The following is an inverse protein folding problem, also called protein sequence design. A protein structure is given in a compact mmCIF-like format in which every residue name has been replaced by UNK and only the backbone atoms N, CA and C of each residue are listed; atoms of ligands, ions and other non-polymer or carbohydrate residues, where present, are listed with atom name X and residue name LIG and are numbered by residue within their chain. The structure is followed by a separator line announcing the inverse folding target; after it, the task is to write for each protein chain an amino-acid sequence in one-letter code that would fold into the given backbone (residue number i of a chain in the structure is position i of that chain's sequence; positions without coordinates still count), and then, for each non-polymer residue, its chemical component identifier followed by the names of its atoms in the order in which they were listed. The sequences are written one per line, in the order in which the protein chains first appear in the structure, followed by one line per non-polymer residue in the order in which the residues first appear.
data_IF_848921419299
#
_entry.id   IF_848921419299
#
_cell.length_a   1.000
_cell.length_b   1.000
_cell.length_c   1.000
_cell.angle_alpha   90.00
_cell.angle_beta   90.00
_cell.angle_gamma   90.00
#
_symmetry.space_group_name_H-M   'P 1'
#
loop_
_entity.id
_entity.type
_entity.pdbx_description
1 polymer ?
#
# COMPACT_ATOMS: atom_id res chain seq x y z
N UNK A 1 24.32 -34.49 36.50
CA UNK A 1 24.53 -33.50 36.23
C UNK A 1 23.83 -32.14 35.42
N UNK A 2 22.44 -32.23 35.97
CA UNK A 2 21.35 -31.32 35.36
C UNK A 2 20.72 -30.46 36.73
N UNK A 3 21.89 -30.11 37.61
CA UNK A 3 21.37 -29.41 38.78
C UNK A 3 22.01 -27.95 39.06
N UNK A 4 22.76 -27.82 38.63
CA UNK A 4 23.89 -26.65 38.81
C UNK A 4 23.21 -25.30 37.80
N UNK A 5 22.50 -25.72 36.39
CA UNK A 5 22.74 -24.64 35.70
C UNK A 5 21.33 -23.76 36.14
N UNK A 6 20.12 -24.19 36.37
CA UNK A 6 19.03 -23.02 37.35
C UNK A 6 18.85 -22.30 38.18
N UNK A 7 20.76 -22.52 38.83
CA UNK A 7 20.89 -21.03 40.33
C UNK A 7 21.69 -20.11 39.21
N UNK A 8 22.06 -20.26 37.93
CA UNK A 8 22.84 -19.42 37.43
C UNK A 8 22.30 -18.24 36.63
N UNK A 9 20.59 -19.18 36.34
CA UNK A 9 20.28 -17.94 36.13
C UNK A 9 19.34 -17.14 36.79
N UNK A 10 18.68 -17.42 37.53
CA UNK A 10 17.78 -16.93 38.38
C UNK A 10 18.45 -15.54 39.33
N UNK A 11 20.25 -15.53 39.34
CA UNK A 11 21.33 -14.67 39.68
C UNK A 11 21.09 -13.66 38.87
N UNK A 12 20.70 -13.84 37.11
CA UNK A 12 20.61 -12.37 36.43
C UNK A 12 19.66 -12.23 36.08
N UNK A 13 18.91 -12.71 36.70
CA UNK A 13 17.19 -11.41 36.74
C UNK A 13 16.89 -10.77 37.75
N UNK A 14 17.81 -11.15 38.79
CA UNK A 14 17.46 -10.10 40.28
C UNK A 14 18.41 -8.94 39.54
N UNK A 15 19.59 -8.84 39.20
CA UNK A 15 20.53 -7.65 38.67
C UNK A 15 20.12 -6.70 37.86
N UNK A 16 19.04 -7.00 36.73
CA UNK A 16 18.03 -6.43 36.04
C UNK A 16 16.99 -5.57 36.49
N UNK A 17 15.98 -6.45 37.62
CA UNK A 17 15.05 -5.61 37.78
C UNK A 17 15.56 -4.55 38.99
N UNK A 18 16.41 -4.23 39.64
CA UNK A 18 17.56 -3.35 40.29
C UNK A 18 17.66 -2.11 40.12
N UNK A 19 17.79 -2.21 38.25
CA UNK A 19 17.91 -1.11 37.67
C UNK A 19 17.23 -0.21 37.01
N UNK A 20 15.67 -0.79 37.25
CA UNK A 20 14.57 -0.22 36.50
C UNK A 20 14.19 1.01 37.71
N UNK A 21 14.23 0.93 38.83
CA UNK A 21 13.56 1.96 39.64
C UNK A 21 14.08 2.23 40.66
N UNK A 22 14.85 3.61 41.21
CA UNK A 22 15.09 4.28 42.02
C UNK A 22 13.88 5.01 42.86
N UNK A 23 13.30 4.09 43.46
CA UNK A 23 12.48 4.65 44.32
C UNK A 23 12.74 5.53 45.42
N UNK A 24 12.71 6.45 45.84
CA UNK A 24 13.43 7.49 47.03
C UNK A 24 12.87 6.82 48.52
N UNK A 25 13.61 6.43 49.29
CA UNK A 25 13.54 6.82 50.63
C UNK A 25 12.86 7.45 51.34
N UNK A 26 12.03 7.63 51.69
CA UNK A 26 11.35 8.74 52.70
C UNK A 26 11.42 7.70 54.22
N UNK A 27 12.43 7.56 55.01
CA UNK A 27 12.27 6.60 56.13
C UNK A 27 12.39 7.90 57.22
N UNK A 28 11.50 8.53 57.92
CA UNK A 28 10.89 9.11 59.09
C UNK A 28 9.62 8.89 59.48
N UNK A 29 9.38 7.73 60.58
CA UNK A 29 8.35 7.66 61.24
C UNK A 29 9.17 6.54 62.40
N UNK A 30 9.19 6.74 63.57
CA UNK A 30 8.98 5.66 64.85
C UNK A 30 8.08 4.88 64.87
N UNK A 31 8.28 3.63 65.99
CA UNK A 31 7.13 2.63 66.15
C UNK A 31 6.70 3.03 67.28
N UNK A 32 4.95 2.56 67.18
CA UNK A 32 4.64 2.90 68.45
C UNK A 32 3.65 1.76 68.51
N UNK A 33 3.67 1.00 69.44
CA UNK A 33 2.76 -0.60 70.08
C UNK A 33 1.56 -0.94 69.80
N UNK A 34 1.40 -1.96 69.85
CA UNK A 34 0.70 -3.11 70.37
C UNK A 34 -1.58 -2.39 70.55
N UNK A 35 -1.85 -2.96 70.18
CA UNK A 35 -2.95 -3.65 70.45
C UNK A 35 -4.47 -3.62 69.50
N UNK A 36 -5.08 -4.91 69.81
CA UNK A 36 -6.43 -5.42 69.16
C UNK A 36 -7.24 -4.19 69.16
N UNK A 37 -8.48 -4.41 67.84
CA UNK A 37 -9.54 -4.52 67.95
C UNK A 37 -9.83 -4.65 66.50
N UNK A 38 -10.85 -6.03 66.07
CA UNK A 38 -11.22 -6.25 64.54
C UNK A 38 -12.58 -5.48 64.43
N UNK A 39 -12.21 -4.33 63.48
CA UNK A 39 -13.71 -4.44 62.79
C UNK A 39 -14.06 -4.32 61.84
N UNK A 40 -15.08 -5.11 61.08
CA UNK A 40 -15.57 -4.85 59.83
C UNK A 40 -16.37 -3.83 59.16
N UNK A 41 -15.01 -2.98 58.14
CA UNK A 41 -15.75 -2.14 57.16
C UNK A 41 -16.06 -2.69 55.70
N UNK A 42 -17.42 -3.21 55.58
CA UNK A 42 -17.74 -3.52 54.42
C UNK A 42 -17.38 -2.14 53.09
N UNK A 43 -16.20 -2.41 52.53
CA UNK A 43 -15.56 -1.61 51.38
C UNK A 43 -16.87 -1.98 50.24
N UNK A 44 -17.91 -0.60 50.11
CA UNK A 44 -18.75 -0.76 49.60
C UNK A 44 -18.30 -0.68 48.15
N UNK A 45 -17.80 -1.67 46.74
CA UNK A 45 -17.45 -1.46 45.69
C UNK A 45 -18.36 -0.37 44.86
N UNK A 46 -17.20 0.36 44.41
CA UNK A 46 -17.98 1.15 43.29
C UNK A 46 -18.08 0.49 42.04
N UNK A 47 -18.79 0.69 41.38
CA UNK A 47 -18.84 -0.41 39.75
C UNK A 47 -18.31 0.36 39.35
N UNK A 48 -17.44 0.46 38.42
CA UNK A 48 -16.46 1.55 37.27
C UNK A 48 -17.86 1.14 36.21
N UNK A 49 -18.04 2.09 35.59
CA UNK A 49 -18.69 1.97 34.52
C UNK A 49 -17.96 1.08 33.22
N UNK A 50 -18.91 0.28 32.54
CA UNK A 50 -18.16 -0.68 31.60
C UNK A 50 -17.37 0.43 30.64
N UNK A 51 -17.19 1.41 30.39
CA UNK A 51 -16.47 2.24 29.35
C UNK A 51 -14.95 2.19 29.16
N UNK A 52 -14.39 2.13 30.31
CA UNK A 52 -13.05 1.84 30.61
C UNK A 52 -12.13 0.69 30.28
N UNK A 53 -12.90 -0.54 30.41
CA UNK A 53 -12.05 -1.83 29.80
C UNK A 53 -12.62 -1.63 28.27
N UNK A 54 -11.47 -0.59 27.47
CA UNK A 54 -10.49 -0.47 26.32
C UNK A 54 -8.88 -1.01 26.73
N UNK A 55 -9.19 -2.32 27.14
CA UNK A 55 -7.88 -2.97 27.08
C UNK A 55 -6.53 -2.47 26.52
N UNK A 56 -5.60 -1.63 27.03
CA UNK A 56 -3.99 -1.43 27.00
C UNK A 56 -4.01 -2.65 26.51
N UNK A 57 -4.21 -3.34 24.71
CA UNK A 57 -3.44 -4.61 24.02
C UNK A 57 -1.99 -4.04 24.48
N UNK A 58 -1.28 -4.29 24.83
CA UNK A 58 0.39 -4.29 25.76
C UNK A 58 0.80 -4.74 23.95
N UNK A 59 1.55 -4.04 23.04
CA UNK A 59 2.26 -3.89 22.28
C UNK A 59 2.97 -5.26 22.08
N UNK A 60 3.50 -6.07 23.26
CA UNK A 60 4.10 -7.55 23.75
C UNK A 60 3.51 -8.37 23.14
N UNK A 61 2.36 -8.41 22.79
CA UNK A 61 1.37 -9.74 22.22
C UNK A 61 2.14 -10.14 21.03
N UNK A 62 2.23 -9.06 19.66
CA UNK A 62 2.45 -9.09 18.43
C UNK A 62 4.09 -9.86 18.36
N UNK A 63 4.15 -10.55 17.61
CA UNK A 63 5.52 -11.05 17.16
C UNK A 63 5.58 -12.07 15.87
N UNK A 64 6.78 -12.56 15.79
CA UNK A 64 6.77 -13.56 14.82
C UNK A 64 5.60 -14.36 14.58
N UNK A 65 5.08 -15.27 15.34
CA UNK A 65 4.04 -16.40 15.40
C UNK A 65 2.52 -15.58 14.92
N UNK A 66 2.58 -14.55 15.26
CA UNK A 66 0.80 -13.86 15.06
C UNK A 66 0.40 -13.83 13.92
N UNK A 67 -1.00 -14.42 13.71
CA UNK A 67 -1.90 -14.73 12.31
C UNK A 67 -2.44 -13.06 12.19
N UNK A 68 -3.34 -13.16 10.55
CA UNK A 68 -3.68 -12.42 10.22
C UNK A 68 -5.13 -12.17 10.56
N UNK A 69 -5.73 -13.11 11.39
CA UNK A 69 -6.96 -13.57 11.67
C UNK A 69 -6.88 -12.63 13.42
N UNK A 70 -5.91 -13.12 13.63
CA UNK A 70 -6.00 -12.90 15.29
C UNK A 70 -5.81 -10.97 15.04
N UNK A 71 -4.91 -10.44 14.13
CA UNK A 71 -4.73 -9.16 13.58
C UNK A 71 -6.21 -8.16 13.66
N UNK A 72 -6.87 -9.12 12.77
CA UNK A 72 -8.24 -8.60 12.34
C UNK A 72 -9.47 -8.86 13.19
N UNK A 73 -9.52 -9.98 13.55
CA UNK A 73 -10.28 -9.52 15.08
C UNK A 73 -9.90 -9.06 16.33
N UNK A 74 -8.63 -8.18 16.70
CA UNK A 74 -8.62 -7.47 17.45
C UNK A 74 -8.52 -5.99 16.92
N UNK A 75 -8.63 -5.72 15.64
CA UNK A 75 -8.95 -4.60 14.85
C UNK A 75 -10.38 -4.43 13.97
N UNK A 76 -11.35 -5.18 14.42
CA UNK A 76 -12.32 -5.61 13.45
C UNK A 76 -12.81 -4.30 13.55
N UNK A 77 -13.39 -3.61 14.22
CA UNK A 77 -13.78 -1.92 14.28
C UNK A 77 -13.23 -1.32 13.19
N UNK A 78 -11.89 -1.39 12.86
CA UNK A 78 -11.08 -0.89 11.94
C UNK A 78 -10.78 -1.72 10.46
N UNK A 79 -11.87 -2.79 10.33
CA UNK A 79 -12.49 -3.25 8.96
C UNK A 79 -13.38 -3.19 8.40
N UNK A 80 -14.38 -3.00 9.39
CA UNK A 80 -15.97 -3.13 9.33
C UNK A 80 -16.16 -1.75 8.55
N UNK A 81 -16.72 -2.38 7.29
CA UNK A 81 -17.28 -1.35 6.36
C UNK A 81 -16.72 -0.22 5.81
N UNK A 82 -15.35 -0.82 5.61
CA UNK A 82 -13.96 0.21 4.93
C UNK A 82 -13.50 -0.27 3.48
N UNK A 83 -13.34 0.24 2.58
CA UNK A 83 -12.49 0.11 1.44
C UNK A 83 -11.33 -0.57 1.50
N UNK A 84 -10.56 -1.41 1.31
CA UNK A 84 -9.53 -2.16 1.20
C UNK A 84 -9.20 -2.15 -0.69
N UNK A 85 -7.73 -2.14 -0.73
CA UNK A 85 -7.68 -2.44 -1.78
C UNK A 85 -6.32 -2.74 -1.90
N UNK A 86 -6.45 -3.81 -2.58
CA UNK A 86 -4.48 -5.19 -2.39
C UNK A 86 -4.16 -5.52 -3.92
N UNK A 87 -3.40 -4.95 -4.64
CA UNK A 87 -2.39 -5.50 -5.23
C UNK A 87 -1.81 -6.53 -5.00
N UNK A 88 -1.89 -7.52 -5.71
CA UNK A 88 -1.37 -9.03 -6.07
C UNK A 88 -2.26 -9.96 -5.07
N UNK A 89 -3.38 -10.38 -5.39
CA UNK A 89 -3.90 -11.40 -4.47
C UNK A 89 -4.41 -12.38 -5.26
N UNK A 90 -3.46 -13.17 -5.88
CA UNK A 90 -3.24 -14.56 -6.47
C UNK A 90 -3.49 -15.32 -5.69
N UNK A 91 -3.74 -16.56 -5.80
CA UNK A 91 -3.69 -17.59 -4.90
C UNK A 91 -2.71 -18.18 -4.09
N UNK A 92 -2.60 -18.61 -2.91
CA UNK A 92 -0.94 -18.69 -2.78
C UNK A 92 -0.47 -17.71 -2.10
N UNK A 93 -0.75 -16.35 -2.75
CA UNK A 93 0.32 -15.41 -2.13
C UNK A 93 -0.10 -14.31 -0.60
N UNK A 94 0.54 -13.63 -0.09
CA UNK A 94 0.59 -13.02 0.79
C UNK A 94 -0.50 -12.00 0.79
N UNK A 95 -0.64 -11.32 -0.41
CA UNK A 95 -2.01 -10.56 -0.97
C UNK A 95 -3.47 -11.26 -0.81
N UNK A 96 -3.69 -12.27 -1.16
CA UNK A 96 -4.87 -13.44 -0.97
C UNK A 96 -4.88 -13.67 0.55
N UNK A 97 -3.75 -13.75 1.31
CA UNK A 97 -4.37 -14.45 2.44
C UNK A 97 -4.37 -12.96 3.15
N UNK A 98 -3.79 -11.73 3.02
CA UNK A 98 -4.54 -10.30 3.10
C UNK A 98 -5.87 -10.39 3.22
N UNK A 99 -6.17 -10.18 1.84
CA UNK A 99 -7.47 -9.83 1.62
C UNK A 99 -9.00 -10.88 2.13
N UNK A 100 -8.23 -12.23 2.33
CA UNK A 100 -9.47 -13.47 3.07
C UNK A 100 -9.10 -13.05 4.59
N UNK A 101 -8.42 -12.70 5.21
CA UNK A 101 -7.99 -12.14 6.32
C UNK A 101 -8.99 -10.78 6.98
N UNK A 102 -9.00 -10.27 6.11
CA UNK A 102 -10.05 -9.30 5.90
C UNK A 102 -11.53 -9.49 6.08
N UNK A 103 -11.64 -10.36 5.50
CA UNK A 103 -13.11 -10.80 5.20
C UNK A 103 -13.60 -11.30 6.51
N UNK A 104 -12.76 -11.51 7.33
CA UNK A 104 -13.70 -11.88 9.13
C UNK A 104 -13.74 -10.72 9.59
N UNK A 105 -13.87 -9.52 9.09
CA UNK A 105 -14.74 -8.60 9.70
C UNK A 105 -15.05 -7.67 9.19
N UNK A 106 -16.27 -8.09 8.17
CA UNK A 106 -17.18 -7.39 7.24
C UNK A 106 -16.77 -5.87 6.74
N UNK A 107 -15.71 -6.28 5.53
CA UNK A 107 -15.36 -4.96 5.35
C UNK A 107 -16.35 -4.38 4.34
N UNK A 108 -16.56 -3.32 3.59
CA UNK A 108 -18.06 -3.14 2.46
C UNK A 108 -17.06 -3.54 1.01
N UNK A 109 -15.96 -2.86 0.84
CA UNK A 109 -15.71 -3.50 -0.64
C UNK A 109 -13.88 -3.89 -0.36
N UNK A 110 -13.54 -4.85 -1.18
CA UNK A 110 -12.45 -5.20 -1.45
C UNK A 110 -11.71 -5.21 -2.79
N UNK A 111 -10.99 -4.33 -3.31
CA UNK A 111 -10.85 -3.99 -4.89
C UNK A 111 -9.84 -5.38 -4.27
N UNK A 112 -9.68 -6.28 -5.74
CA UNK A 112 -8.36 -7.18 -5.80
C UNK A 112 -8.01 -6.88 -7.30
N UNK A 113 -6.70 -6.22 -7.49
CA UNK A 113 -5.85 -5.94 -8.52
C UNK A 113 -4.67 -6.95 -8.85
N UNK A 114 -4.71 -7.17 -9.67
CA UNK A 114 -3.82 -8.26 -10.67
C UNK A 114 -4.13 -8.36 -12.08
N UNK A 115 -3.13 -9.38 -12.53
CA UNK A 115 -3.74 -9.66 -13.86
C UNK A 115 -4.50 -10.48 -14.79
N UNK A 116 -4.86 -11.55 -13.87
CA UNK A 116 -5.72 -12.78 -14.43
C UNK A 116 -6.94 -12.95 -13.06
N UNK A 117 -8.16 -12.83 -13.72
CA UNK A 117 -9.49 -13.03 -13.09
C UNK A 117 -8.95 -14.87 -12.50
N UNK A 118 -8.88 -15.64 -13.54
CA UNK A 118 -8.74 -16.90 -13.08
C UNK A 118 -7.85 -17.15 -12.13
N UNK A 119 -7.05 -16.78 -12.22
CA UNK A 119 -6.01 -16.67 -10.77
C UNK A 119 -6.29 -16.19 -9.63
N UNK A 120 -7.29 -15.16 -9.77
CA UNK A 120 -7.92 -14.22 -8.25
C UNK A 120 -9.38 -14.57 -7.78
N UNK A 121 -9.63 -15.44 -9.14
CA UNK A 121 -11.23 -15.79 -8.77
C UNK A 121 -11.02 -17.07 -7.26
N UNK A 122 -10.20 -17.94 -6.75
CA UNK A 122 -10.44 -18.89 -5.84
C UNK A 122 -10.53 -17.37 -4.31
N UNK A 123 -9.88 -16.76 -4.72
CA UNK A 123 -9.40 -15.97 -3.63
C UNK A 123 -10.92 -14.85 -3.27
N UNK A 124 -11.26 -14.90 -4.31
CA UNK A 124 -12.61 -13.83 -4.53
C UNK A 124 -13.63 -15.08 -3.90
N UNK A 125 -13.64 -16.27 -4.11
CA UNK A 125 -14.60 -17.43 -3.78
C UNK A 125 -14.35 -17.79 -2.03
N UNK A 126 -13.03 -17.58 -1.93
CA UNK A 126 -12.66 -18.09 -0.39
C UNK A 126 -13.22 -16.43 0.87
N UNK A 127 -13.27 -15.16 -0.13
CA UNK A 127 -13.95 -13.95 0.59
C UNK A 127 -15.21 -14.50 0.85
N UNK A 128 -16.06 -14.81 -0.31
CA UNK A 128 -17.47 -14.91 -0.15
C UNK A 128 -17.99 -15.87 0.70
N UNK A 129 -17.11 -17.03 0.70
CA UNK A 129 -17.49 -18.02 1.30
C UNK A 129 -17.52 -17.88 2.99
N UNK A 130 -16.61 -17.07 3.34
CA UNK A 130 -16.52 -16.43 4.82
C UNK A 130 -18.03 -15.49 4.83
N UNK A 131 -18.07 -14.48 4.00
CA UNK A 131 -19.40 -13.47 4.37
C UNK A 131 -19.53 -13.17 2.62
N UNK A 132 -20.29 -13.53 2.06
CA UNK A 132 -21.26 -13.24 0.56
C UNK A 132 -21.32 -12.15 0.47
N UNK A 133 -21.93 -11.14 1.44
CA UNK A 133 -21.91 -9.86 1.61
C UNK A 133 -20.99 -8.89 1.12
N UNK A 134 -19.93 -9.19 1.38
CA UNK A 134 -18.76 -8.53 0.70
C UNK A 134 -18.24 -8.32 -0.80
N UNK A 135 -18.48 -6.90 -0.98
CA UNK A 135 -18.35 -6.78 -2.47
C UNK A 135 -17.00 -6.33 -2.93
N UNK A 136 -16.84 -7.87 -3.82
CA UNK A 136 -15.52 -7.81 -3.91
C UNK A 136 -15.46 -7.42 -5.46
N UNK A 137 -14.63 -6.58 -5.65
CA UNK A 137 -14.09 -6.02 -7.40
C UNK A 137 -12.99 -6.37 -7.49
N UNK A 138 -12.62 -7.41 -8.83
CA UNK A 138 -11.53 -7.84 -9.51
C UNK A 138 -11.41 -6.40 -10.84
N UNK A 139 -10.07 -5.55 -10.83
CA UNK A 139 -9.36 -4.86 -11.54
C UNK A 139 -8.30 -5.39 -12.07
N UNK A 140 -8.27 -5.52 -13.46
CA UNK A 140 -7.04 -5.78 -14.27
C UNK A 140 -5.84 -4.91 -13.97
N UNK A 141 -4.62 -5.29 -13.82
CA UNK A 141 -3.90 -4.71 -13.87
C UNK A 141 -2.56 -5.25 -14.16
N UNK A 142 -1.58 -5.25 -15.25
CA UNK A 142 0.13 -5.16 -15.47
C UNK A 142 1.00 -4.21 -14.64
N UNK A 143 1.60 -4.58 -13.56
CA UNK A 143 2.46 -3.55 -13.44
C UNK A 143 3.46 -3.16 -13.98
N UNK A 144 3.94 -4.18 -15.02
CA UNK A 144 5.26 -3.64 -15.58
C UNK A 144 4.64 -2.98 -17.11
N UNK A 145 3.43 -1.77 -16.59
CA UNK A 145 2.92 -1.49 -17.86
C UNK A 145 2.45 -0.40 -17.13
N UNK A 146 2.47 0.93 -17.47
CA UNK A 146 2.00 2.28 -16.96
C UNK A 146 0.64 2.49 -17.58
N UNK A 147 0.56 2.45 -18.76
CA UNK A 147 -0.94 2.08 -19.68
C UNK A 147 -1.90 1.23 -18.42
N UNK A 148 -1.41 -0.09 -18.50
CA UNK A 148 -2.85 -0.83 -17.66
C UNK A 148 -2.54 0.02 -16.36
N UNK A 149 -1.47 0.06 -16.04
CA UNK A 149 -2.00 1.15 -14.63
C UNK A 149 -2.92 1.87 -14.31
N UNK A 150 -2.62 2.99 -15.69
CA UNK A 150 -3.48 4.44 -15.84
C UNK A 150 -4.77 3.86 -16.00
N UNK A 151 -5.20 2.70 -16.62
CA UNK A 151 -6.82 2.26 -17.09
C UNK A 151 -7.13 1.72 -15.78
N UNK A 152 -6.44 0.82 -15.02
CA UNK A 152 -6.82 0.07 -13.86
C UNK A 152 -7.21 1.49 -12.52
N UNK A 153 -6.75 2.77 -12.42
CA UNK A 153 -6.74 3.96 -11.82
C UNK A 153 -7.91 4.38 -12.43
N UNK A 154 -8.39 4.57 -13.80
CA UNK A 154 -9.57 5.32 -14.07
C UNK A 154 -10.44 4.37 -14.25
N UNK A 155 -10.66 3.19 -13.93
CA UNK A 155 -11.78 2.52 -13.86
C UNK A 155 -11.97 2.41 -12.13
N UNK A 156 -11.17 2.45 -11.17
CA UNK A 156 -11.43 2.98 -10.05
C UNK A 156 -12.18 4.27 -9.46
N UNK A 157 -11.29 5.25 -10.30
CA UNK A 157 -11.75 6.17 -10.52
C UNK A 157 -13.29 6.47 -10.52
N UNK A 158 -13.85 5.93 -11.70
CA UNK A 158 -14.93 6.06 -12.30
C UNK A 158 -15.99 5.63 -11.56
N UNK A 159 -16.11 4.50 -10.71
CA UNK A 159 -16.97 3.38 -9.91
C UNK A 159 -17.08 3.86 -8.78
N UNK A 160 -18.71 4.66 -9.15
CA UNK A 160 -19.55 5.57 -8.12
C UNK A 160 -19.43 4.92 -6.40
N UNK A 161 -19.39 3.51 -6.51
CA UNK A 161 -19.64 2.43 -5.81
C UNK A 161 -18.48 2.18 -4.83
N UNK A 162 -17.20 2.83 -5.02
CA UNK A 162 -16.00 3.03 -4.33
C UNK A 162 -15.81 4.39 -4.00
N UNK A 163 -16.86 4.91 -3.36
CA UNK A 163 -16.33 6.62 -3.35
C UNK A 163 -15.43 7.06 -2.47
N UNK A 164 -14.84 6.15 -1.59
CA UNK A 164 -13.71 6.18 -0.92
C UNK A 164 -12.69 5.19 -0.86
N UNK A 165 -11.10 5.12 -0.84
CA UNK A 165 -10.19 3.82 -0.12
C UNK A 165 -9.60 4.05 1.27
N UNK A 166 -9.91 3.51 1.87
CA UNK A 166 -9.07 3.65 3.41
C UNK A 166 -8.25 2.79 3.72
N UNK A 167 -8.12 2.06 2.66
CA UNK A 167 -7.08 1.12 3.05
C UNK A 167 -6.07 0.86 1.56
N UNK A 168 -5.03 0.94 1.52
CA UNK A 168 -4.15 0.72 -0.16
C UNK A 168 -3.12 -0.07 0.66
N UNK A 169 -2.82 -1.69 -0.07
CA UNK A 169 -2.18 -2.19 0.43
C UNK A 169 -1.28 -3.02 -1.49
N UNK A 170 -0.10 -1.82 -1.45
CA UNK A 170 0.82 -2.17 -2.46
C UNK A 170 1.61 -3.43 -2.18
N UNK A 171 1.45 -4.88 -2.13
CA UNK A 171 1.35 -5.90 -1.85
C UNK A 171 2.36 -6.84 -3.11
N UNK A 172 2.33 -6.41 -4.61
CA UNK A 172 2.22 -7.13 -5.79
C UNK A 172 3.89 -7.29 -5.57
N UNK A 173 5.25 -8.03 -6.17
CA UNK A 173 6.12 -8.12 -6.44
C UNK A 173 6.66 -9.10 -7.46
N UNK A 174 7.59 -9.06 -7.61
CA UNK A 174 8.84 -10.03 -8.56
C UNK A 174 9.84 -9.96 -8.05
N UNK A 175 10.65 -11.07 -8.04
CA UNK A 175 11.97 -11.38 -7.27
C UNK A 175 12.95 -12.29 -7.95
N UNK A 176 14.49 -11.23 -7.98
CA UNK A 176 15.04 -12.18 -8.89
C UNK A 176 15.21 -12.75 -10.32
N UNK A 177 14.61 -11.86 -10.79
CA UNK A 177 14.21 -12.38 -12.05
C UNK A 177 15.25 -11.92 -12.91
N UNK A 178 15.85 -12.68 -14.10
CA UNK A 178 16.58 -12.21 -15.24
C UNK A 178 16.57 -10.88 -15.68
N UNK A 179 17.22 -10.23 -15.90
CA UNK A 179 17.57 -8.63 -16.54
C UNK A 179 16.69 -8.77 -17.27
N UNK A 180 15.55 -7.58 -17.11
CA UNK A 180 14.49 -7.52 -18.17
C UNK A 180 14.46 -6.04 -18.14
N UNK A 181 13.05 -5.56 -19.25
CA UNK A 181 12.59 -4.23 -18.98
C UNK A 181 10.92 -4.64 -18.97
N UNK A 182 9.93 -3.65 -18.22
CA UNK A 182 8.87 -3.22 -18.69
C UNK A 182 8.43 -2.70 -20.16
N UNK A 183 7.54 -2.92 -20.48
CA UNK A 183 6.75 -2.01 -21.59
C UNK A 183 6.72 -0.42 -21.45
N UNK A 184 7.42 0.16 -20.63
CA UNK A 184 7.91 1.45 -20.35
C UNK A 184 9.23 1.44 -20.37
N UNK A 185 9.93 0.63 -20.49
CA UNK A 185 11.67 0.68 -20.34
C UNK A 185 12.42 0.79 -19.17
N UNK A 186 11.57 0.41 -18.23
CA UNK A 186 12.24 0.35 -16.63
C UNK A 186 12.75 -0.62 -16.73
N UNK A 187 13.90 -1.33 -15.85
CA UNK A 187 14.61 -1.86 -14.80
C UNK A 187 13.12 -2.86 -14.39
N UNK A 188 12.92 -4.31 -14.97
CA UNK A 188 11.85 -4.96 -14.48
C UNK A 188 11.56 -5.10 -12.88
N UNK A 189 12.13 -5.31 -12.41
CA UNK A 189 12.07 -5.16 -10.45
C UNK A 189 11.39 -4.14 -9.82
N UNK A 190 12.48 -3.14 -10.43
CA UNK A 190 12.16 -1.63 -9.92
C UNK A 190 10.80 -0.83 -10.38
N UNK A 191 10.73 -1.36 -12.00
CA UNK A 191 9.00 -0.41 -12.92
C UNK A 191 7.96 -1.54 -12.33
N UNK A 192 8.53 -2.84 -11.91
CA UNK A 192 6.75 -3.49 -11.25
C UNK A 192 6.98 -3.50 -9.53
N UNK A 193 7.93 -3.24 -8.91
CA UNK A 193 7.37 -3.25 -7.43
C UNK A 193 7.35 -2.31 -6.88
N UNK A 194 7.85 -1.01 -7.88
CA UNK A 194 7.99 0.85 -7.11
C UNK A 194 7.24 1.61 -7.78
N UNK A 195 7.81 1.60 -9.28
CA UNK A 195 7.24 2.90 -10.08
C UNK A 195 5.96 2.66 -10.54
N UNK A 196 5.43 1.26 -10.43
CA UNK A 196 4.04 1.08 -11.16
C UNK A 196 2.82 1.36 -9.68
N UNK A 197 3.22 0.95 -8.74
CA UNK A 197 2.46 1.26 -7.28
C UNK A 197 2.82 2.68 -6.94
N UNK A 198 3.87 3.13 -7.10
CA UNK A 198 4.22 4.86 -6.91
C UNK A 198 3.00 5.65 -7.80
N UNK A 199 3.04 5.26 -8.93
CA UNK A 199 1.62 5.94 -10.22
C UNK A 199 0.44 5.64 -9.84
N UNK A 200 0.12 3.85 -9.28
CA UNK A 200 -1.01 3.48 -8.92
C UNK A 200 -1.56 4.71 -7.47
N UNK A 201 -0.95 4.37 -6.42
CA UNK A 201 -0.93 5.47 -5.79
C UNK A 201 -1.48 6.97 -5.76
N UNK A 202 -0.47 7.54 -6.55
CA UNK A 202 -0.74 9.07 -6.77
C UNK A 202 -1.88 8.84 -7.96
N UNK A 203 -2.27 8.33 -8.26
CA UNK A 203 -3.88 8.36 -9.49
C UNK A 203 -4.93 7.84 -8.71
N UNK A 204 -4.94 7.24 -7.77
CA UNK A 204 -5.50 6.84 -7.11
C UNK A 204 -5.90 8.33 -5.41
N UNK A 205 -5.10 9.14 -5.28
CA UNK A 205 -5.01 9.71 -4.32
C UNK A 205 -6.42 10.28 -4.21
N UNK A 206 -7.33 11.18 -5.36
CA UNK A 206 -8.42 11.63 -4.82
C UNK A 206 -9.90 10.65 -3.77
N UNK A 207 -9.24 9.63 -4.21
CA UNK A 207 -10.09 8.54 -3.45
C UNK A 207 -9.43 8.28 -2.30
N UNK A 208 -8.33 8.09 -2.34
CA UNK A 208 -7.43 8.17 -0.32
C UNK A 208 -7.67 9.25 0.06
N UNK A 209 -7.78 10.51 -0.06
CA UNK A 209 -8.13 11.60 0.57
C UNK A 209 -9.72 11.56 0.68
N UNK A 210 -10.47 11.01 0.05
CA UNK A 210 -11.75 11.47 0.88
C UNK A 210 -11.94 10.05 1.53
N UNK A 211 -11.38 9.05 2.22
CA UNK A 211 -11.13 8.57 3.37
C UNK A 211 -10.19 9.16 3.98
N UNK A 212 -9.53 10.43 4.27
CA UNK A 212 -8.88 11.47 5.32
C UNK A 212 -9.64 12.25 5.83
N UNK A 213 -9.37 12.23 7.68
CA UNK A 213 -8.12 11.22 8.31
C UNK A 213 -8.68 9.83 8.34
N UNK A 214 -7.31 9.39 8.36
CA UNK A 214 -7.41 7.92 8.63
C UNK A 214 -7.37 6.97 7.45
N UNK A 215 -7.33 7.46 6.31
CA UNK A 215 -6.69 6.80 5.16
C UNK A 215 -5.29 6.04 5.87
N UNK A 216 -4.98 4.66 5.19
CA UNK A 216 -3.66 4.18 5.49
C UNK A 216 -3.27 3.43 3.54
N UNK A 217 -1.78 3.96 4.11
CA UNK A 217 -1.36 3.55 3.12
C UNK A 217 0.07 2.31 3.40
N UNK A 218 0.08 0.89 2.94
CA UNK A 218 1.09 -0.63 3.21
C UNK A 218 1.54 -0.16 2.14
N UNK A 219 3.12 0.11 2.01
CA UNK A 219 3.95 -0.85 1.11
C UNK A 219 4.64 -1.76 1.50
N UNK A 220 4.58 -3.06 1.22
CA UNK A 220 5.36 -3.92 1.42
C UNK A 220 6.64 -4.26 0.83
N UNK A 221 7.73 -4.15 1.54
CA UNK A 221 8.99 -4.04 0.89
C UNK A 221 9.73 -5.80 1.76
N UNK A 222 10.68 -5.82 2.10
CA UNK A 222 11.17 -7.35 2.17
C UNK A 222 12.85 -6.85 3.35
N UNK A 223 13.06 -7.73 3.90
CA UNK A 223 14.61 -8.11 4.44
C UNK A 223 15.69 -7.71 3.16
N UNK A 224 15.43 -7.95 1.94
CA UNK A 224 15.75 -7.91 1.01
C UNK A 224 16.29 -5.88 1.00
N UNK A 225 15.80 -4.92 1.26
CA UNK A 225 16.49 -3.99 1.38
C UNK A 225 18.22 -3.84 2.12
N UNK A 226 17.89 -4.37 2.86
CA UNK A 226 19.01 -4.54 3.46
C UNK A 226 21.03 -4.47 2.77
N UNK A 227 20.61 -4.97 1.16
CA UNK A 227 21.55 -5.54 0.75
C UNK A 227 21.81 -4.31 -0.59
N UNK A 228 21.20 -3.18 -0.70
CA UNK A 228 21.14 -2.75 -1.46
C UNK A 228 20.36 -0.65 -1.19
N UNK A 229 21.10 0.21 -1.07
CA UNK A 229 20.67 1.31 -1.67
C UNK A 229 20.36 1.72 -3.11
N UNK A 230 19.19 2.61 -2.99
CA UNK A 230 19.26 2.98 -5.03
C UNK A 230 20.37 3.78 -5.66
N UNK A 231 20.66 3.24 -6.85
CA UNK A 231 21.38 3.73 -7.21
C UNK A 231 20.97 4.50 -8.51
N UNK A 232 21.16 5.41 -8.08
CA UNK A 232 20.68 7.04 -8.44
C UNK A 232 21.73 7.70 -9.93
N UNK A 233 22.29 6.50 -10.00
CA UNK A 233 23.21 6.86 -11.87
C UNK A 233 22.77 6.02 -12.56
N UNK A 234 22.30 5.02 -11.92
CA UNK A 234 21.85 3.69 -13.33
C UNK A 234 20.74 3.11 -12.35
N UNK A 235 19.45 3.13 -12.50
CA UNK A 235 18.05 2.56 -11.93
C UNK A 235 18.16 1.21 -12.97
N UNK A 236 18.32 1.37 -14.09
CA UNK A 236 18.83 0.10 -14.84
C UNK A 236 19.79 -0.92 -14.90
N UNK A 237 21.09 -0.70 -13.75
CA UNK A 237 21.81 -1.29 -13.87
C UNK A 237 23.00 -1.51 -14.86
N UNK A 238 23.24 -0.07 -15.12
CA UNK A 238 24.10 0.04 -16.99
C UNK A 238 23.38 -0.60 -18.06
N UNK A 239 22.28 -0.50 -18.36
CA UNK A 239 21.42 -1.42 -19.22
C UNK A 239 21.69 -2.91 -19.09
N UNK A 240 21.76 -3.54 -17.62
CA UNK A 240 21.76 -4.72 -17.55
C UNK A 240 23.33 -5.25 -17.42
N UNK A 241 24.45 -4.60 -17.38
CA UNK A 241 25.50 -4.71 -17.07
C UNK A 241 26.00 -5.41 -15.69
N UNK A 242 25.42 -4.37 -14.79
CA UNK A 242 25.98 -4.44 -13.47
C UNK A 242 25.00 -5.38 -12.65
N UNK A 243 23.95 -5.89 -13.49
CA UNK A 243 22.69 -6.31 -13.02
C UNK A 243 23.22 -7.96 -12.38
N UNK A 244 22.60 -7.45 -11.10
CA UNK A 244 22.17 -9.25 -10.15
C UNK A 244 21.16 -8.93 -9.47
N UNK A 245 19.89 -9.94 -10.14
CA UNK A 245 18.88 -9.90 -9.89
C UNK A 245 18.49 -9.83 -8.39
N UNK A 246 19.47 -10.32 -7.55
CA UNK A 246 19.35 -9.93 -5.98
C UNK A 246 19.33 -8.58 -5.89
N UNK A 247 20.33 -7.71 -6.02
CA UNK A 247 20.92 -5.85 -6.20
C UNK A 247 19.70 -5.47 -6.71
N UNK A 248 18.92 -5.88 -7.55
CA UNK A 248 18.02 -5.02 -8.14
C UNK A 248 16.48 -5.18 -7.21
N UNK A 249 16.39 -6.32 -6.47
CA UNK A 249 15.08 -6.74 -5.93
C UNK A 249 15.48 -5.86 -4.60
N UNK A 250 16.75 -5.54 -4.00
CA UNK A 250 16.93 -4.88 -2.85
C UNK A 250 16.90 -3.36 -2.93
N UNK A 251 17.14 -2.80 -4.15
CA UNK A 251 16.90 -1.64 -4.71
C UNK A 251 15.50 -1.23 -4.93
N UNK A 252 14.74 -2.26 -5.51
CA UNK A 252 13.06 -1.92 -5.69
C UNK A 252 12.59 -1.82 -4.34
N UNK A 253 12.98 -3.03 -2.86
CA UNK A 253 12.31 -3.03 -2.53
C UNK A 253 12.66 -1.58 -0.67
N UNK A 254 14.09 -1.05 -1.23
CA UNK A 254 14.25 0.18 -0.39
C UNK A 254 12.96 1.25 -1.14
N UNK A 255 13.30 1.29 -2.24
CA UNK A 255 12.23 2.29 -3.04
C UNK A 255 11.06 2.28 -2.18
N UNK A 256 10.29 0.53 -2.05
CA UNK A 256 9.39 0.87 -1.62
C UNK A 256 9.45 1.47 0.12
N UNK A 257 9.95 1.53 0.74
CA UNK A 257 10.14 2.40 2.19
C UNK A 257 10.36 3.45 2.11
N UNK A 258 11.40 4.24 1.15
CA UNK A 258 11.68 5.62 0.82
C UNK A 258 10.16 6.17 0.44
N UNK A 259 9.23 5.09 -0.20
CA UNK A 259 7.91 5.87 -0.73
C UNK A 259 7.36 6.39 0.10
N UNK A 260 7.07 5.63 1.42
CA UNK A 260 6.29 5.23 2.32
C UNK A 260 6.78 6.44 3.47
N UNK A 261 7.74 6.84 3.42
CA UNK A 261 8.40 8.23 4.06
C UNK A 261 8.25 9.78 3.83
N UNK A 262 8.07 9.18 2.26
CA UNK A 262 7.83 11.29 1.81
C UNK A 262 6.43 10.83 1.53
N UNK A 263 5.34 9.66 1.17
CA UNK A 263 4.02 9.72 1.24
C UNK A 263 3.80 10.22 2.81
N UNK A 264 4.15 9.66 3.67
CA UNK A 264 3.50 10.32 5.40
C UNK A 264 3.96 11.43 5.32
N UNK A 265 5.77 12.01 5.40
CA UNK A 265 5.78 13.51 5.12
C UNK A 265 4.61 14.56 4.26
N UNK A 266 4.49 14.39 3.27
CA UNK A 266 3.72 14.63 1.99
C UNK A 266 1.77 14.91 2.52
N UNK A 267 1.61 13.72 3.64
CA UNK A 267 0.42 13.50 3.57
C UNK A 267 0.03 14.13 5.04
N UNK A 268 0.96 13.86 6.36
CA UNK A 268 0.42 14.18 7.12
C UNK A 268 -0.09 15.42 7.76
N UNK A 269 -0.50 16.29 7.50
CA UNK A 269 -1.71 17.72 7.35
C UNK A 269 -2.82 16.88 6.78
N UNK A 270 -3.23 15.95 6.33
CA UNK A 270 -4.35 15.57 6.15
C UNK A 270 -4.67 14.43 6.43
N UNK A 271 -4.28 13.76 7.46
CA UNK A 271 -4.08 12.56 8.70
C UNK A 271 -4.06 11.65 8.02
N UNK A 272 -3.57 11.10 6.63
CA UNK A 272 -3.36 9.82 6.06
C UNK A 272 -1.88 9.38 6.96
N UNK A 273 -1.79 8.16 6.80
CA UNK A 273 -0.86 7.28 7.05
C UNK A 273 -0.54 6.37 6.38
N UNK A 274 1.32 6.38 5.75
CA UNK A 274 1.88 5.44 5.26
C UNK A 274 2.82 4.75 5.97
N UNK A 275 3.09 3.52 6.19
CA UNK A 275 3.88 2.42 6.29
C UNK A 275 4.77 1.16 5.36
N UNK A 276 6.31 1.07 5.51
CA UNK A 276 6.83 -0.30 4.94
C UNK A 276 6.65 -1.49 5.85
N UNK A 277 6.96 -2.24 5.53
CA UNK A 277 7.36 -3.69 5.96
C UNK A 277 8.13 -4.65 5.89
N UNK A 278 8.58 -5.59 5.95
CA UNK A 278 9.00 -7.17 5.75
C UNK A 278 7.49 -8.20 6.31
N UNK A 279 7.27 -9.07 5.40
CA UNK A 279 5.97 -9.64 5.90
C UNK A 279 6.81 -11.24 6.76
N UNK A 280 7.81 -11.66 6.51
CA UNK A 280 8.85 -12.40 6.92
C UNK A 280 9.11 -13.22 5.95
N UNK A 281 9.57 -14.38 5.77
CA UNK A 281 9.89 -15.77 5.12
C UNK A 281 9.24 -16.65 4.72
N UNK A 282 8.23 -16.30 3.73
CA UNK A 282 7.24 -16.73 3.26
C UNK A 282 7.30 -17.73 1.84
N UNK A 283 7.18 -19.18 2.06
CA UNK A 283 7.43 -19.95 0.76
C UNK A 283 5.63 -19.53 -0.34
N UNK A 284 6.05 -18.81 -1.67
CA UNK A 284 4.81 -18.38 -2.29
C UNK A 284 5.00 -18.21 -3.86
N UNK A 285 4.47 -17.84 -4.65
CA UNK A 285 4.62 -17.98 -5.96
C UNK A 285 6.19 -16.47 -5.90
N UNK A 286 6.42 -16.03 -5.02
CA UNK A 286 7.68 -14.73 -5.36
C UNK A 286 9.19 -15.26 -5.75
N UNK A 287 8.71 -16.62 -5.26
CA UNK A 287 10.23 -17.12 -5.98
C UNK A 287 10.71 -17.88 -7.07
N UNK A 288 9.45 -18.00 -7.66
CA UNK A 288 9.39 -18.89 -8.72
C UNK A 288 10.36 -18.74 -10.16
N UNK A 289 11.33 -17.49 -9.95
CA UNK A 289 12.39 -17.61 -10.69
C UNK A 289 13.62 -17.86 -10.45
N UNK A 290 13.40 -18.49 -9.04
CA UNK A 290 14.91 -18.62 -8.48
C UNK A 290 14.61 -20.20 -7.92
N UNK A 291 15.97 -20.76 -8.99
CA UNK A 291 16.57 -22.41 -9.32
C UNK A 291 16.67 -22.42 -7.44
N UNK A 292 17.02 -23.36 -7.52
CA UNK A 292 18.13 -24.60 -6.11
C UNK A 292 19.43 -23.44 -6.26
N UNK A 293 20.11 -23.04 -6.99
CA UNK A 293 21.37 -22.95 -7.10
C UNK A 293 21.05 -21.25 -6.89
N UNK A 294 20.17 -20.47 -6.95
CA UNK A 294 20.05 -18.72 -7.10
C UNK A 294 19.88 -18.78 -5.95
N UNK A 295 18.78 -20.18 -4.84
CA UNK A 295 18.33 -19.62 -3.54
C UNK A 295 19.40 -19.79 -2.60
N UNK A 296 20.23 -21.09 -2.97
CA UNK A 296 21.30 -21.11 -2.23
C UNK A 296 22.61 -20.37 -2.00
N UNK A 297 22.74 -19.34 -3.30
CA UNK A 297 23.58 -18.19 -3.73
C UNK A 297 22.94 -16.83 -2.94
N UNK A 298 21.85 -16.89 -2.64
CA UNK A 298 21.22 -15.88 -1.62
C UNK A 298 20.90 -16.14 -0.27
N UNK A 299 21.11 -17.38 0.40
CA UNK A 299 21.25 -18.26 1.38
C UNK A 299 22.94 -18.03 2.21
N UNK A 300 24.16 -18.21 1.22
CA UNK A 300 25.18 -17.50 1.29
C UNK A 300 25.35 -15.96 1.53
N UNK A 301 24.41 -15.37 1.08
CA UNK A 301 25.00 -13.93 0.95
C UNK A 301 24.12 -13.55 2.30
N UNK A 302 23.06 -14.19 2.16
CA UNK A 302 23.11 -14.03 4.26
C UNK A 302 23.64 -14.30 5.54
N UNK A 303 24.26 -15.22 5.13
CA UNK A 303 25.01 -15.65 6.03
C UNK A 303 26.03 -15.05 6.03
N UNK A 304 26.74 -14.38 5.26
CA UNK A 304 28.09 -13.93 4.97
C UNK A 304 28.10 -12.31 6.11
N UNK A 305 26.06 -11.88 6.36
CA UNK A 305 25.99 -10.76 7.06
C UNK A 305 26.15 -11.15 8.78
N UNK A 306 26.80 -12.37 8.98
CA UNK A 306 26.82 -13.18 10.16
C UNK A 306 25.34 -13.47 10.66
N UNK A 307 24.06 -13.74 10.11
CA UNK A 307 22.68 -13.47 10.53
C UNK A 307 22.15 -15.47 10.06
N UNK A 308 21.59 -16.06 10.93
CA UNK A 308 20.83 -17.03 10.96
C UNK A 308 19.80 -17.32 10.03
N UNK A 309 19.79 -18.66 9.73
CA UNK A 309 18.54 -19.04 8.58
C UNK A 309 17.59 -18.40 9.32
N UNK A 310 17.00 -17.68 8.30
CA UNK A 310 15.23 -17.25 8.87
C UNK A 310 14.41 -18.47 9.22
N UNK A 311 13.63 -18.25 9.95
CA UNK A 311 12.40 -19.40 10.01
C UNK A 311 11.71 -18.66 9.37
N UNK A 312 10.67 -19.79 8.56
CA UNK A 312 9.69 -19.70 7.51
C UNK A 312 8.13 -19.48 8.14
N UNK A 313 7.72 -18.69 7.68
CA UNK A 313 6.11 -18.45 8.28
C UNK A 313 5.12 -18.84 7.36
N UNK A 314 3.84 -19.16 7.82
CA UNK A 314 2.77 -19.39 7.35
C UNK A 314 2.02 -18.24 6.41
N UNK A 315 1.21 -18.32 5.55
CA UNK A 315 0.93 -17.06 4.82
C UNK A 315 0.05 -16.31 5.72
N UNK A 316 -0.93 -16.79 6.88
CA UNK A 316 -1.32 -15.97 8.01
C UNK A 316 -0.42 -15.40 8.69
N UNK A 317 0.63 -15.99 8.98
CA UNK A 317 1.82 -15.33 9.97
C UNK A 317 2.07 -13.86 8.87
N UNK A 318 2.73 -14.59 7.33
CA UNK A 318 2.83 -13.59 6.62
C UNK A 318 1.95 -12.26 6.71
N UNK A 319 1.15 -12.31 6.72
CA UNK A 319 -0.35 -11.09 6.01
C UNK A 319 -0.30 -10.44 7.46
N UNK A 320 0.38 -10.82 8.65
CA UNK A 320 0.29 -10.34 9.93
C UNK A 320 0.92 -9.12 10.25
N UNK A 321 1.60 -8.68 9.95
CA UNK A 321 2.55 -7.34 9.78
C UNK A 321 2.05 -6.19 8.82
N UNK A 322 1.42 -6.59 7.76
CA UNK A 322 0.33 -6.35 6.58
C UNK A 322 -0.48 -5.57 7.34
N UNK A 323 -1.54 -6.00 7.99
CA UNK A 323 -2.58 -6.26 8.82
C UNK A 323 -2.67 -4.87 10.30
N UNK A 324 -1.37 -5.13 10.66
CA UNK A 324 -1.07 -4.52 11.90
C UNK A 324 -0.50 -3.27 11.45
N UNK A 325 0.06 -3.02 10.33
CA UNK A 325 0.49 -1.41 9.54
C UNK A 325 -1.01 -1.32 9.08
N UNK A 326 -1.91 -1.81 8.55
CA UNK A 326 -3.06 -1.22 8.34
C UNK A 326 -4.28 -0.49 9.04
N UNK A 327 -4.35 -1.70 9.71
CA UNK A 327 -5.52 -1.60 10.71
C UNK A 327 -5.15 -0.87 12.14
N UNK A 328 -3.55 -0.66 12.54
CA UNK A 328 -3.81 -0.36 13.95
C UNK A 328 -3.59 0.84 14.56
N UNK A 329 -4.86 2.19 14.84
CA UNK A 329 -4.74 3.33 15.08
C UNK A 329 -3.05 3.58 15.92
N UNK A 330 -3.35 3.23 17.03
CA UNK A 330 -2.25 3.47 17.46
C UNK A 330 -0.79 3.14 17.34
N UNK A 331 -0.69 2.72 16.26
CA UNK A 331 0.90 2.92 15.23
C UNK A 331 1.48 4.14 15.73
N UNK A 332 2.39 4.48 15.65
CA UNK A 332 3.50 5.23 15.41
C UNK A 332 4.18 5.17 15.33
N UNK A 333 5.53 5.91 14.63
CA UNK A 333 6.84 6.61 14.17
C UNK A 333 7.54 6.21 15.52
N UNK A 334 8.46 5.38 16.06
CA UNK A 334 9.56 5.21 16.88
C UNK A 334 10.81 5.46 16.33
N UNK A 335 11.86 6.53 16.95
CA UNK A 335 13.02 6.92 16.39
C UNK A 335 13.11 7.09 14.91
N UNK A 336 12.38 8.03 14.55
CA UNK A 336 11.97 8.34 12.98
C UNK A 336 11.65 6.94 11.81
N UNK A 337 12.03 6.15 12.37
CA UNK A 337 11.18 4.90 11.75
C UNK A 337 10.04 4.50 11.28
N UNK A 338 9.26 4.38 9.93
CA UNK A 338 8.23 3.74 9.82
C UNK A 338 8.13 2.35 9.25
N UNK A 339 9.38 1.54 9.36
CA UNK A 339 9.32 0.07 8.94
C UNK A 339 8.89 -1.08 10.52
N UNK A 340 8.29 -2.12 9.64
CA UNK A 340 7.63 -2.74 10.27
C UNK A 340 7.91 -4.28 10.07
N UNK A 341 8.52 -5.47 11.22
CA UNK A 341 8.77 -6.53 11.19
C UNK A 341 8.13 -7.27 12.34
N UNK A 342 7.85 -8.48 11.99
CA UNK A 342 7.05 -9.50 12.98
C UNK A 342 5.68 -8.34 13.78
N UNK A 343 4.92 -7.54 13.20
CA UNK A 343 4.09 -6.67 14.12
C UNK A 343 4.59 -5.68 14.52
N UNK A 344 5.97 -5.07 14.88
CA UNK A 344 6.69 -4.77 15.96
C UNK A 344 7.64 -3.18 14.54
N UNK A 345 7.17 -1.86 15.37
CA UNK A 345 8.45 -1.12 14.66
C UNK A 345 9.51 -1.37 15.15
N UNK A 346 10.24 -1.39 14.08
CA UNK A 346 12.15 -2.11 13.82
C UNK A 346 12.65 -0.50 13.92
N UNK A 347 13.60 -0.34 14.92
CA UNK A 347 14.57 0.79 14.24
C UNK A 347 16.19 0.12 14.87
N UNK A 348 16.31 -0.67 15.00
CA UNK A 348 17.72 -1.63 14.66
C UNK A 348 18.51 -1.22 13.20
N UNK A 349 19.25 -0.80 13.38
CA UNK A 349 20.25 -0.59 12.04
C UNK A 349 20.72 -1.81 11.39
N UNK A 350 20.34 -2.86 12.14
CA UNK A 350 20.50 -4.16 11.38
C UNK A 350 19.32 -4.60 10.93
N UNK A 351 18.45 -4.22 11.65
CA UNK A 351 16.93 -4.42 10.73
C UNK A 351 16.19 -3.60 9.64
N UNK A 352 16.72 -2.47 9.93
CA UNK A 352 16.27 -1.43 8.92
C UNK A 352 17.34 -0.51 8.61
N UNK A 353 17.95 -0.36 7.41
CA UNK A 353 19.17 0.54 7.19
C UNK A 353 18.69 2.22 7.31
N UNK A 354 19.69 3.31 7.70
CA UNK A 354 19.22 3.92 7.73
C UNK A 354 19.29 4.82 6.13
N UNK A 355 19.85 4.57 5.30
CA UNK A 355 19.59 4.51 3.68
C UNK A 355 17.99 4.64 3.41
N UNK A 356 17.36 3.60 4.23
CA UNK A 356 16.02 3.28 3.59
C UNK A 356 15.10 4.11 4.47
N UNK A 357 15.52 5.23 5.11
CA UNK A 357 14.75 5.85 6.14
C UNK A 357 15.14 7.61 6.06
N UNK A 358 15.88 7.42 4.84
CA UNK A 358 16.44 8.94 5.03
C UNK A 358 15.51 9.62 3.75
N UNK A 359 15.23 11.09 4.64
CA UNK A 359 14.09 11.71 3.75
C UNK A 359 14.77 12.45 3.09
N UNK A 360 16.18 12.62 2.38
CA UNK A 360 16.41 13.60 1.49
C UNK A 360 16.66 12.18 0.61
N UNK A 361 17.20 10.99 0.21
CA UNK A 361 17.01 10.12 -0.37
C UNK A 361 15.09 9.35 -0.66
N UNK A 362 14.16 9.77 0.25
CA UNK A 362 12.80 9.80 -0.23
C UNK A 362 12.79 10.79 -0.65
N UNK A 363 12.76 12.41 -0.67
CA UNK A 363 12.67 13.29 -1.71
C UNK A 363 12.99 13.07 -3.07
N UNK A 364 14.01 12.77 -3.20
CA UNK A 364 15.22 12.20 -4.21
C UNK A 364 14.50 11.78 -5.40
N UNK A 365 14.06 10.38 -4.74
CA UNK A 365 13.54 9.47 -5.44
C UNK A 365 11.82 9.36 -5.80
N UNK A 366 11.17 10.18 -4.66
CA UNK A 366 9.84 10.96 -5.44
C UNK A 366 10.08 11.82 -6.54
N UNK A 367 11.03 13.16 -7.10
CA UNK A 367 10.66 14.04 -7.94
C UNK A 367 11.50 13.31 -8.92
N UNK A 368 12.26 12.06 -8.93
CA UNK A 368 12.83 11.11 -9.92
C UNK A 368 11.44 10.11 -10.40
N UNK A 369 10.55 9.81 -9.68
CA UNK A 369 9.60 8.85 -10.30
C UNK A 369 8.70 10.23 -10.44
N UNK A 370 8.49 11.32 -10.16
CA UNK A 370 7.01 12.10 -10.82
C UNK A 370 7.88 12.12 -12.20
N UNK A 371 8.66 12.62 -12.53
CA UNK A 371 9.37 12.75 -14.05
C UNK A 371 9.47 11.51 -14.95
N UNK A 372 9.60 9.81 -14.16
CA UNK A 372 9.62 8.97 -14.78
C UNK A 372 8.66 8.47 -15.82
N UNK A 373 7.20 8.75 -14.72
CA UNK A 373 5.73 8.20 -15.58
C UNK A 373 5.45 9.12 -15.89
N UNK A 374 5.80 10.37 -15.93
CA UNK A 374 5.54 11.77 -17.17
C UNK A 374 5.78 10.87 -18.33
N UNK A 375 4.92 11.17 -19.58
CA UNK A 375 4.84 10.59 -20.65
C UNK A 375 6.48 11.58 -21.03
N UNK A 376 7.28 11.24 -21.80
CA UNK A 376 8.59 11.71 -22.17
C UNK A 376 8.64 12.83 -23.00
N UNK A 377 7.42 13.88 -22.44
CA UNK A 377 7.76 14.89 -23.31
C UNK A 377 8.62 16.11 -22.70
N UNK A 378 9.81 16.16 -24.15
CA UNK A 378 10.82 16.76 -23.46
C UNK A 378 10.83 18.12 -23.17
N UNK A 379 11.81 18.49 -21.82
CA UNK A 379 11.76 18.91 -21.00
C UNK A 379 11.87 20.64 -21.87
N UNK A 380 9.94 21.20 -21.27
CA UNK A 380 9.98 22.72 -21.30
C UNK A 380 9.56 22.73 -19.80
N UNK A 381 10.97 23.39 -19.12
CA UNK A 381 10.55 24.14 -17.78
C UNK A 381 9.37 23.81 -17.00
N UNK A 382 9.89 23.08 -15.56
CA UNK A 382 9.32 23.52 -14.51
C UNK A 382 7.75 23.62 -14.29
N UNK A 383 6.37 23.29 -14.38
CA UNK A 383 5.50 23.55 -13.61
C UNK A 383 4.83 22.64 -12.00
N UNK A 384 4.58 22.50 -11.64
CA UNK A 384 3.75 22.22 -10.78
C UNK A 384 2.19 21.61 -11.32
N UNK A 385 2.12 20.35 -11.23
CA UNK A 385 0.74 19.77 -11.92
C UNK A 385 -0.08 18.60 -11.28
N UNK A 386 0.09 18.89 -9.60
CA UNK A 386 -0.64 18.15 -9.11
C UNK A 386 -2.01 18.72 -8.59
N UNK A 387 -2.08 19.99 -8.42
CA UNK A 387 -3.40 20.75 -7.78
C UNK A 387 -4.05 21.49 -9.11
N UNK A 388 -3.71 21.52 -10.21
CA UNK A 388 -4.74 22.07 -11.38
C UNK A 388 -5.60 21.51 -11.67
N UNK A 389 -6.06 20.23 -11.85
CA UNK A 389 -7.09 19.40 -12.40
C UNK A 389 -8.09 19.72 -11.14
N UNK A 390 -8.03 19.75 -10.45
CA UNK A 390 -9.19 20.09 -9.13
C UNK A 390 -10.24 21.21 -9.77
N UNK A 391 -9.29 22.00 -9.78
CA UNK A 391 -10.21 23.62 -10.21
C UNK A 391 -10.14 23.41 -11.85
N UNK A 392 -10.11 23.00 -12.28
CA UNK A 392 -10.83 22.85 -13.67
C UNK A 392 -12.31 21.82 -13.76
N UNK A 393 -11.99 20.92 -12.86
CA UNK A 393 -13.36 20.74 -12.34
C UNK A 393 -13.99 21.52 -11.78
N UNK A 394 -13.81 22.24 -10.66
CA UNK A 394 -14.37 22.73 -9.52
C UNK A 394 -14.61 24.18 -11.00
N UNK A 395 -14.22 24.91 -11.67
CA UNK A 395 -14.85 25.68 -12.25
C UNK A 395 -15.66 25.43 -13.98
N UNK A 396 -15.69 23.77 -13.92
CA UNK A 396 -16.93 23.69 -14.88
C UNK A 396 -17.82 23.29 -14.33
N UNK A 397 -17.90 22.93 -12.80
CA UNK A 397 -19.31 22.59 -12.17
C UNK A 397 -20.44 23.38 -11.64
N UNK A 398 -19.17 24.93 -11.57
CA UNK A 398 -19.90 25.70 -11.00
C UNK A 398 -20.35 27.15 -12.35
N UNK A 399 -20.02 26.81 -13.91
CA UNK A 399 -20.13 27.17 -14.93
C UNK A 399 -21.79 26.53 -15.50
N UNK A 400 -22.32 25.57 -15.03
CA UNK A 400 -23.61 24.30 -15.15
C UNK A 400 -24.73 24.83 -14.33
N UNK A 401 -24.40 25.38 -12.78
CA UNK A 401 -25.33 26.17 -11.90
C UNK A 401 -26.05 27.32 -12.18
N UNK A 402 -26.17 28.33 -13.15
CA UNK A 402 -26.67 29.79 -13.51
C UNK A 402 -28.05 29.15 -14.09
N UNK A 403 -29.08 29.76 -13.61
CA UNK A 403 -30.47 29.82 -14.33
C UNK A 403 -30.19 31.05 -15.04
N UNK A 404 -30.38 30.59 -16.87
CA UNK A 404 -31.00 31.71 -17.83
C UNK A 404 -31.96 31.71 -17.52
N UNK A 405 -31.87 33.49 -17.19
CA UNK A 405 -33.22 33.95 -16.69
C UNK A 405 -34.29 34.41 -18.48
N UNK A 406 -35.39 33.92 -18.37
CA UNK A 406 -36.84 34.14 -19.31
C UNK A 406 -36.29 35.82 -20.04
N UNK A 407 -36.59 35.94 -20.97
CA UNK A 407 -36.89 37.33 -21.64
C UNK A 407 -38.61 37.42 -22.19
N UNK A 408 -38.85 38.95 -21.53
CA UNK A 408 -40.29 39.03 -21.45
C UNK A 408 -40.83 39.26 -22.92
N UNK A 409 -42.09 38.81 -22.84
CA UNK A 409 -42.77 38.90 -23.70
C UNK A 409 -44.03 40.20 -24.31
N UNK A 410 -44.14 40.58 -25.59
CA UNK A 410 -44.48 41.25 -26.06
C UNK A 410 -44.46 40.77 -27.52
N UNK A 411 -45.53 41.04 -29.19
CA UNK A 411 -46.83 41.09 -28.45
C UNK A 411 -47.21 41.44 -29.89
N UNK A 412 -47.90 40.28 -30.97
CA UNK A 412 -49.07 40.59 -31.35
C UNK A 412 -48.85 41.43 -33.23
N UNK A 413 -49.13 40.37 -34.18
CA UNK A 413 -50.15 40.74 -35.37
C UNK A 413 -49.31 39.98 -36.37
N UNK A 414 -50.61 39.05 -36.87
CA UNK A 414 -51.39 38.38 -38.50
C UNK A 414 -50.42 37.87 -39.10
N UNK A 415 -51.33 36.95 -39.36
CA UNK A 415 -51.46 35.29 -40.53
C UNK A 415 -51.73 36.24 -41.94
N UNK A 416 -52.11 35.44 -42.95
CA UNK A 416 -51.24 34.47 -43.99
C UNK A 416 -51.32 35.16 -45.64
N UNK A 417 -50.65 34.66 -46.90
CA UNK A 417 -50.63 32.86 -46.35
C UNK A 417 -50.35 32.22 -48.11
N UNK A 418 -50.38 31.00 -48.71
CA UNK A 418 -50.34 30.04 -49.80
C UNK A 418 -49.09 29.73 -50.45
N UNK A 419 -48.23 28.85 -50.98
CA UNK A 419 -48.87 27.91 -51.59
C UNK A 419 -47.71 26.86 -52.68
N UNK A 420 -48.14 25.72 -52.45
CA UNK A 420 -48.06 24.75 -53.38
C UNK A 420 -46.51 24.54 -54.22
N UNK A 421 -45.87 23.73 -54.42
CA UNK A 421 -45.45 22.87 -55.65
C UNK A 421 -44.38 23.17 -56.81
N UNK A 422 -43.40 22.46 -57.33
CA UNK A 422 -43.04 21.96 -58.33
C UNK A 422 -41.40 21.88 -58.62
N UNK A 423 -40.72 21.16 -59.11
CA UNK A 423 -40.20 20.59 -60.34
C UNK A 423 -38.76 21.82 -61.18
N UNK A 424 -38.05 20.92 -61.16
CA UNK A 424 -37.30 20.92 -62.95
C UNK A 424 -36.75 22.26 -63.41
N UNK A 425 -35.71 22.24 -63.54
CA UNK A 425 -34.40 21.19 -64.48
C UNK A 425 -33.21 22.28 -64.89
N UNK A 426 -32.09 21.80 -65.15
CA UNK A 426 -30.89 21.84 -66.15
C UNK A 426 -29.88 23.31 -66.16
N UNK A 427 -28.65 23.00 -65.40
CA UNK A 427 -27.62 22.63 -66.50
C UNK A 427 -26.50 22.88 -65.66
N UNK A 428 -25.85 21.80 -65.99
CA UNK A 428 -25.07 21.00 -67.86
C UNK A 428 -23.52 21.57 -67.59
N UNK A 429 -22.71 21.21 -66.47
CA UNK A 429 -21.00 20.56 -67.71
C UNK A 429 -20.31 19.60 -66.76
N UNK A 430 -19.74 18.52 -67.84
CA UNK A 430 -19.40 17.82 -67.38
C UNK A 430 -17.73 17.98 -67.38
N UNK A 431 -16.75 17.26 -66.76
CA UNK A 431 -15.63 16.24 -67.06
C UNK A 431 -15.21 15.32 -65.77
N UNK A 432 -15.41 14.08 -66.45
CA UNK A 432 -14.36 12.76 -66.21
C UNK A 432 -13.04 12.54 -65.33
N UNK A 433 -12.88 11.65 -64.79
CA UNK A 433 -12.45 10.47 -64.42
C UNK A 433 -10.90 10.31 -64.43
N UNK A 434 -9.91 9.25 -63.81
CA UNK A 434 -9.25 8.61 -64.34
C UNK A 434 -8.94 8.39 -62.67
N UNK A 435 -8.72 7.08 -62.16
CA UNK A 435 -8.00 5.60 -61.75
C UNK A 435 -6.91 5.64 -60.82
N UNK A 436 -7.28 4.41 -59.80
CA UNK A 436 -5.99 4.04 -59.08
C UNK A 436 -5.08 3.30 -60.00
N UNK A 437 -4.17 2.95 -59.64
CA UNK A 437 -4.06 1.50 -59.38
C UNK A 437 -3.13 1.01 -58.18
N UNK A 438 -3.31 0.30 -57.18
CA UNK A 438 -2.66 -1.51 -56.75
C UNK A 438 -1.32 -1.40 -56.77
N UNK A 439 -0.44 -1.86 -55.59
CA UNK A 439 0.36 -2.85 -55.56
C UNK A 439 1.99 -2.75 -55.47
N UNK A 440 2.72 -3.20 -54.79
CA UNK A 440 3.68 -4.13 -54.52
C UNK A 440 4.34 -4.62 -53.05
N UNK A 441 4.47 -5.71 -52.63
CA UNK A 441 5.20 -6.27 -51.71
C UNK A 441 6.77 -7.27 -52.46
N UNK A 442 7.24 -7.62 -51.63
CA UNK A 442 8.60 -8.06 -51.60
C UNK A 442 9.44 -7.74 -51.44
N UNK A 443 10.77 -8.18 -50.04
CA UNK A 443 10.92 -9.51 -49.91
C UNK A 443 12.02 -10.40 -49.83
N UNK A 444 12.92 -10.52 -49.15
CA UNK A 444 13.77 -11.66 -48.92
C UNK A 444 14.31 -11.47 -47.32
#
# INVERSE_FOLDING_TARGET
MKKTSAILQLRKISTIFNRINPIQEVSNLKPFSTSSHTSLFSLKLIPIPPAFVFSAISMSQYGFSTTGEEVVKNFSSQVKGRTFLVTGPSEGGIGAQTAISLAHASPSNILLLGRSLPKIQPTIDAIHKIDPSITTKFVSVSLDSLSSVREAAKIILADETIPKIDVTINNAAIMACPYGLTQDGFELQFGTNYVSHFLLTNLLMPKILAAAPGAVIVNVSSTGHLFADINYESLDFNKGKDYTPFAAYAQAKTANILFSVELKEKLASKGVKSWALHPGSISSGLQKYMNQESLAEAMKIWWATGRETPERKTLEQGCSTTLRAALDPELKEENGSIYLSDCQIVTDPEWVKEYALDKASASKLWNISEELHLPLVKPARSLIFVVSLAKIYELAANTLKTPTKSPPSAGVLRTPPTTREGASEFYGERFTQTEEPHLLSFGK
#
